data_IF_923628753097
#
_entry.id   IF_923628753097
#
_cell.length_a   1.000
_cell.length_b   1.000
_cell.length_c   1.000
_cell.angle_alpha   90.00
_cell.angle_beta   90.00
_cell.angle_gamma   90.00
#
_symmetry.space_group_name_H-M   'P 1'
#
loop_
_entity.id
_entity.type
_entity.pdbx_description
1 polymer ?
#
# COMPACT_ATOMS: atom_id res chain seq x y z
N UNK A 1 4.45 7.23 -16.88
CA UNK A 1 4.29 6.83 -15.42
C UNK A 1 3.71 5.05 -15.06
N UNK A 2 4.71 4.29 -14.90
CA UNK A 2 4.78 2.61 -14.47
C UNK A 2 4.10 2.58 -13.55
N UNK A 3 2.90 2.17 -13.35
CA UNK A 3 1.98 1.50 -12.24
C UNK A 3 2.73 0.53 -11.58
N UNK A 4 3.62 -0.36 -12.30
CA UNK A 4 3.90 -1.67 -11.96
C UNK A 4 5.12 -0.98 -10.89
N UNK A 5 5.59 -0.56 -11.01
CA UNK A 5 6.90 0.13 -10.59
C UNK A 5 6.67 0.60 -9.36
N UNK A 6 5.54 1.57 -9.52
CA UNK A 6 5.04 2.34 -8.03
C UNK A 6 4.76 1.44 -6.99
N UNK A 7 3.65 0.33 -7.80
CA UNK A 7 3.48 -0.59 -6.13
C UNK A 7 4.87 -1.15 -5.81
N UNK A 8 5.33 -1.99 -7.15
CA UNK A 8 6.61 -2.55 -6.38
C UNK A 8 7.23 -1.65 -5.55
N UNK A 9 7.42 -0.34 -5.58
CA UNK A 9 7.85 0.68 -4.55
C UNK A 9 6.84 0.39 -3.15
N UNK A 10 6.25 0.29 -3.32
CA UNK A 10 4.97 0.23 -2.02
C UNK A 10 5.08 -1.14 -1.59
N UNK A 11 5.48 -2.15 -2.15
CA UNK A 11 5.61 -3.06 -1.67
C UNK A 11 7.49 -3.84 -0.75
N UNK A 12 8.06 -2.77 -1.59
CA UNK A 12 9.18 -2.56 -0.82
C UNK A 12 9.25 -1.68 0.75
N UNK A 13 8.26 -0.71 0.40
CA UNK A 13 8.34 -0.03 1.46
C UNK A 13 7.75 -0.62 2.88
N UNK A 14 6.50 -1.70 2.34
CA UNK A 14 6.07 -2.13 4.04
C UNK A 14 7.01 -3.49 4.18
N UNK A 15 8.11 -4.14 3.72
CA UNK A 15 8.51 -4.95 3.62
C UNK A 15 10.21 -4.32 4.47
N UNK A 16 10.02 -3.51 4.58
CA UNK A 16 11.22 -2.10 5.43
C UNK A 16 10.55 -2.17 6.32
N UNK A 17 9.21 -2.10 6.64
CA UNK A 17 8.49 -1.88 8.38
C UNK A 17 8.21 -2.91 8.49
N UNK A 18 8.13 -4.04 7.77
CA UNK A 18 8.12 -5.76 8.68
C UNK A 18 9.30 -6.01 9.50
N UNK A 19 10.97 -5.32 8.55
CA UNK A 19 12.01 -5.97 9.12
C UNK A 19 12.32 -5.08 9.82
N UNK A 20 11.40 -4.04 10.53
CA UNK A 20 12.21 -2.89 11.35
C UNK A 20 12.60 -1.87 11.34
N UNK A 21 13.25 -1.79 9.67
CA UNK A 21 13.62 -0.83 9.18
C UNK A 21 13.60 0.64 8.19
N UNK A 22 12.03 0.64 8.57
CA UNK A 22 11.45 1.97 8.35
C UNK A 22 9.90 1.75 9.23
N UNK A 23 9.48 3.24 9.05
CA UNK A 23 8.23 3.57 9.61
C UNK A 23 7.09 3.93 8.55
N UNK A 24 5.88 3.56 9.09
CA UNK A 24 4.54 4.11 8.12
C UNK A 24 4.56 6.06 8.11
N UNK A 25 4.92 6.17 7.52
CA UNK A 25 4.56 8.11 7.20
C UNK A 25 3.26 8.37 6.52
N UNK A 26 2.23 6.94 6.34
CA UNK A 26 1.15 7.18 5.22
C UNK A 26 1.14 7.96 4.03
N UNK A 27 0.61 8.97 4.00
CA UNK A 27 0.02 9.81 3.01
C UNK A 27 1.94 10.48 2.18
N UNK A 28 3.01 10.53 3.25
CA UNK A 28 3.86 11.38 2.89
C UNK A 28 4.79 10.38 1.79
N UNK A 29 4.37 9.33 2.55
CA UNK A 29 5.96 8.16 2.40
C UNK A 29 5.14 7.33 1.64
N UNK A 30 3.58 6.94 1.10
CA UNK A 30 3.17 6.56 0.48
C UNK A 30 3.82 6.60 -1.02
N UNK A 31 4.42 5.57 -1.98
CA UNK A 31 4.62 5.60 -3.07
C UNK A 31 3.64 6.30 -4.10
N UNK A 32 2.25 5.34 -4.18
CA UNK A 32 1.05 6.16 -5.42
C UNK A 32 0.57 7.05 -4.52
N UNK A 33 0.73 7.87 -3.20
CA UNK A 33 -0.11 8.93 -2.71
C UNK A 33 0.98 9.74 -2.73
N UNK A 34 2.08 9.91 -3.35
CA UNK A 34 3.16 11.02 -3.75
C UNK A 34 2.66 11.80 -4.75
N UNK A 35 1.88 10.36 -5.69
CA UNK A 35 1.05 11.04 -7.52
C UNK A 35 0.04 11.33 -7.27
N UNK A 36 -0.91 10.49 -6.76
CA UNK A 36 -2.34 10.84 -6.94
C UNK A 36 -3.28 10.76 -5.58
N UNK A 37 -2.50 11.44 -4.38
CA UNK A 37 -3.07 12.05 -3.20
C UNK A 37 -3.73 13.57 -3.74
N UNK A 38 -3.10 14.67 -4.22
CA UNK A 38 -3.33 15.59 -4.64
C UNK A 38 -4.69 15.81 -5.83
N UNK A 39 -4.69 14.26 -6.41
CA UNK A 39 -5.73 14.26 -7.37
C UNK A 39 -6.84 13.52 -6.47
N UNK A 40 -6.85 13.60 -5.51
CA UNK A 40 -8.14 12.57 -4.63
C UNK A 40 -8.08 11.26 -5.00
N UNK A 41 -6.78 10.41 -5.24
CA UNK A 41 -6.50 9.32 -5.66
C UNK A 41 -6.89 8.99 -6.94
N UNK A 42 -7.40 9.73 -8.39
CA UNK A 42 -7.90 9.10 -9.40
C UNK A 42 -6.43 8.81 -10.02
N UNK A 43 -6.76 7.91 -10.72
CA UNK A 43 -5.23 7.15 -11.27
C UNK A 43 -4.81 6.36 -10.44
N UNK A 44 -4.71 5.84 -8.94
CA UNK A 44 -3.94 5.33 -8.19
C UNK A 44 -4.30 3.98 -8.37
N UNK A 45 -3.35 3.08 -8.26
CA UNK A 45 -3.44 2.12 -8.53
C UNK A 45 -4.60 0.84 -7.74
N UNK A 46 -4.11 1.35 -6.55
CA UNK A 46 -5.43 0.49 -5.23
C UNK A 46 -6.65 1.14 -5.39
N UNK A 47 -6.88 2.52 -5.42
CA UNK A 47 -8.28 3.07 -6.27
C UNK A 47 -8.84 2.38 -7.28
N UNK A 48 -7.94 2.28 -8.11
CA UNK A 48 -8.48 1.33 -9.57
C UNK A 48 -8.81 -0.19 -9.09
N UNK A 49 -8.13 -0.21 -7.99
CA UNK A 49 -7.82 -1.93 -7.89
C UNK A 49 -9.35 -2.14 -6.97
N UNK A 50 -9.48 -1.24 -6.07
CA UNK A 50 -10.70 -1.75 -4.89
C UNK A 50 -12.17 -0.49 -4.94
N UNK A 51 -12.00 -0.15 -6.44
CA UNK A 51 -13.10 1.09 -6.34
C UNK A 51 -13.40 2.11 -5.47
N UNK A 52 -12.47 1.85 -4.57
CA UNK A 52 -13.16 2.96 -3.35
C UNK A 52 -11.42 4.18 -2.98
N UNK A 53 -11.48 5.01 -2.89
CA UNK A 53 -10.70 6.21 -2.08
C UNK A 53 -10.48 6.12 -1.28
N UNK A 54 -9.32 6.90 -0.70
CA UNK A 54 -8.27 6.72 0.45
C UNK A 54 -8.23 5.73 1.30
N UNK A 55 -7.53 4.30 0.32
CA UNK A 55 -7.26 3.62 1.09
C UNK A 55 -8.49 2.60 1.68
N UNK A 56 -9.80 3.37 1.32
CA UNK A 56 -10.56 2.15 1.91
C UNK A 56 -10.82 0.95 0.90
N UNK A 57 -10.97 -0.12 2.13
CA UNK A 57 -11.28 -1.55 1.50
C UNK A 57 -9.79 -1.80 1.49
N UNK A 58 -8.86 -1.66 1.54
CA UNK A 58 -7.53 -2.28 1.37
C UNK A 58 -7.07 -2.37 3.15
N UNK A 59 -6.20 -3.58 3.60
CA UNK A 59 -5.70 -3.44 5.33
C UNK A 59 -5.11 -2.13 5.87
N UNK A 60 -4.86 -1.29 4.90
CA UNK A 60 -4.58 -0.05 5.74
C UNK A 60 -5.47 0.52 7.00
N UNK A 61 -6.61 0.14 6.55
CA UNK A 61 -7.61 0.88 7.81
C UNK A 61 -6.90 0.29 8.62
N UNK A 62 -6.92 -1.19 8.84
CA UNK A 62 -6.55 -2.04 10.18
C UNK A 62 -5.41 -1.32 10.83
N UNK A 63 -4.38 -1.60 9.77
CA UNK A 63 -3.31 -0.66 10.59
C UNK A 63 -2.83 0.27 11.30
N UNK A 64 -3.69 1.35 10.32
CA UNK A 64 -4.02 2.32 10.86
C UNK A 64 -4.51 2.58 12.37
N UNK A 65 -6.29 2.14 12.41
CA UNK A 65 -6.39 2.49 13.44
C UNK A 65 -5.94 1.28 14.78
N UNK A 66 -5.40 -0.10 14.71
CA UNK A 66 -4.44 -0.22 15.35
C UNK A 66 -3.37 0.40 15.93
N UNK A 67 -2.61 0.76 15.17
CA UNK A 67 -1.25 1.86 15.60
C UNK A 67 -1.61 3.15 16.20
N UNK A 68 -2.76 3.51 15.93
CA UNK A 68 -3.42 4.79 16.88
C UNK A 68 -4.39 4.46 18.41
N UNK A 69 -4.69 3.43 18.06
CA UNK A 69 -5.83 2.47 19.49
C UNK A 69 -4.95 1.84 20.42
N UNK A 70 -4.41 1.30 19.69
CA UNK A 70 -3.24 0.29 20.91
C UNK A 70 -1.94 0.28 21.35
N UNK A 71 -1.52 1.61 20.55
CA UNK A 71 -0.31 2.18 20.83
C UNK A 71 -0.02 3.85 20.77
N UNK A 72 -0.76 4.57 19.96
CA UNK A 72 -0.96 6.18 20.39
C UNK A 72 0.56 6.78 20.26
N UNK A 73 1.37 5.96 19.22
CA UNK A 73 3.02 6.98 19.27
C UNK A 73 3.03 7.54 17.74
N UNK A 74 3.71 8.71 18.05
CA UNK A 74 3.83 9.39 16.60
C UNK A 74 4.39 8.53 15.70
N UNK A 75 5.05 7.84 15.49
CA UNK A 75 5.87 6.98 14.90
C UNK A 75 5.54 5.82 14.66
N UNK A 76 4.57 5.56 13.57
CA UNK A 76 3.96 3.83 13.21
C UNK A 76 5.20 2.97 12.97
N UNK A 77 5.63 2.15 13.96
CA UNK A 77 6.30 1.12 13.19
C UNK A 77 5.79 -0.61 13.76
N UNK A 78 6.67 -1.37 13.38
CA UNK A 78 6.00 -2.55 13.77
C UNK A 78 6.17 -2.62 15.70
N UNK A 79 5.54 -2.90 16.50
CA UNK A 79 5.53 -2.22 17.92
C UNK A 79 5.26 -4.26 18.52
N UNK A 80 4.50 -4.80 18.00
CA UNK A 80 4.27 -5.78 18.66
C UNK A 80 3.33 -7.06 17.37
N UNK A 81 3.30 -8.30 17.92
CA UNK A 81 3.09 -9.20 16.53
C UNK A 81 1.74 -8.79 15.92
N UNK A 82 1.01 -8.57 16.20
CA UNK A 82 -0.45 -7.36 15.62
C UNK A 82 0.29 -7.05 14.71
N UNK A 83 0.48 -6.09 14.62
CA UNK A 83 1.98 -5.10 13.90
C UNK A 83 2.21 -5.67 12.83
N UNK A 84 3.01 -6.83 13.04
CA UNK A 84 3.59 -7.80 11.57
C UNK A 84 2.47 -8.20 11.16
N UNK A 85 1.58 -8.73 11.63
CA UNK A 85 0.17 -9.59 10.70
C UNK A 85 -0.20 -8.71 10.08
N UNK A 86 -0.80 -7.57 10.74
CA UNK A 86 -1.30 -5.95 9.48
C UNK A 86 -0.07 -5.82 8.25
N UNK A 87 0.84 -5.40 8.78
CA UNK A 87 1.56 -4.77 8.02
C UNK A 87 1.98 -6.15 7.03
N UNK A 88 2.12 -7.32 6.63
CA UNK A 88 2.24 -8.15 6.40
C UNK A 88 0.95 -8.43 5.54
N UNK A 89 0.18 -8.20 6.09
CA UNK A 89 -1.81 -8.04 5.10
C UNK A 89 -1.49 -7.11 4.23
N UNK A 90 -1.09 -6.05 4.73
CA UNK A 90 -0.64 -4.76 3.21
C UNK A 90 0.18 -4.90 2.51
N UNK A 91 1.47 -5.80 2.61
CA UNK A 91 2.54 -6.20 2.02
C UNK A 91 1.79 -7.06 0.96
N UNK A 92 0.97 -8.15 1.20
CA UNK A 92 0.67 -9.06 0.50
C UNK A 92 -0.58 -8.18 -0.96
N UNK A 93 -1.34 -7.65 0.39
CA UNK A 93 -2.54 -7.04 -0.74
C UNK A 93 -1.40 -5.84 -1.90
N UNK A 94 -0.23 -5.42 -1.18
CA UNK A 94 0.50 -4.68 -2.63
C UNK A 94 0.40 -5.82 -3.46
N UNK A 95 1.06 -6.65 -3.19
CA UNK A 95 1.81 -7.80 -4.44
C UNK A 95 0.25 -8.27 -4.65
N UNK A 96 -0.71 -8.54 -4.80
CA UNK A 96 -1.54 -8.89 -5.01
C UNK A 96 -2.45 -8.01 -6.51
N UNK A 97 -2.29 -6.84 -6.27
CA UNK A 97 -2.07 -4.87 -7.08
C UNK A 97 -1.08 -5.39 -8.31
N UNK A 98 0.32 -5.60 -7.61
CA UNK A 98 1.30 -5.95 -8.61
C UNK A 98 1.31 -6.86 -9.95
N UNK A 99 0.39 -8.33 -9.12
CA UNK A 99 0.57 -8.78 -10.31
C UNK A 99 -0.59 -8.86 -11.54
N UNK A 100 -1.72 -8.27 -10.36
CA UNK A 100 -3.11 -8.03 -11.12
C UNK A 100 -2.45 -6.86 -12.40
N UNK A 101 -1.85 -5.65 -12.30
CA UNK A 101 -1.22 -4.82 -13.15
C UNK A 101 -0.41 -5.56 -14.23
N UNK A 102 0.43 -6.53 -13.86
CA UNK A 102 0.79 -7.63 -14.75
C UNK A 102 0.40 -8.49 -15.92
N UNK A 103 -0.46 -9.05 -15.58
CA UNK A 103 -1.73 -9.47 -15.80
C UNK A 103 -2.53 -9.24 -16.91
N UNK A 104 -2.72 -7.69 -16.58
CA UNK A 104 -3.28 -6.76 -17.36
C UNK A 104 -2.75 -6.53 -18.66
N UNK A 105 -1.99 -5.93 -18.45
CA UNK A 105 -0.39 -5.05 -19.42
C UNK A 105 0.12 -6.60 -20.17
N UNK A 106 0.05 -7.69 -19.87
CA UNK A 106 0.10 -8.94 -20.89
C UNK A 106 -0.59 -9.61 -21.75
N UNK A 107 -2.09 -9.06 -21.12
CA UNK A 107 -3.58 -9.66 -22.08
C UNK A 107 -3.58 -8.13 -23.11
N UNK A 108 -2.86 -6.79 -22.66
CA UNK A 108 -3.01 -5.64 -23.64
C UNK A 108 -2.27 -6.07 -24.85
N UNK A 109 -1.31 -6.85 -24.02
CA UNK A 109 0.02 -6.98 -25.27
C UNK A 109 -0.06 -7.94 -26.61
N UNK A 110 -0.99 -8.79 -25.91
CA UNK A 110 -1.56 -9.70 -27.18
C UNK A 110 -2.46 -9.59 -28.01
N UNK A 111 -3.51 -8.58 -27.42
CA UNK A 111 -4.72 -7.93 -28.49
C UNK A 111 -4.42 -6.92 -29.22
N UNK A 112 -2.94 -6.57 -28.98
CA UNK A 112 -2.56 -5.72 -30.13
C UNK A 112 -1.38 -6.16 -30.98
#
# INVERSE_FOLDING_TARGET
MNKISIMEASVRKWDRIIAGKSSDGGVLDCPPCRIYYILVCIGCPIAEYTGKKFCRGSPYGRWYWHQNDDHGYMIKKVYCPECTRLATDMRDFMVEIVEHLKKKKKTQEKKK
#
